data_IF_314546980096
#
_entry.id   IF_314546980096
#
_cell.length_a   1.000
_cell.length_b   1.000
_cell.length_c   1.000
_cell.angle_alpha   90.00
_cell.angle_beta   90.00
_cell.angle_gamma   90.00
#
_symmetry.space_group_name_H-M   'P 1'
#
loop_
_entity.id
_entity.type
_entity.pdbx_description
1 polymer ?
#
# COMPACT_ATOMS: atom_id res chain seq x y z
N UNK A 1 -109.11 17.27 -23.53
CA UNK A 1 -109.99 16.56 -22.92
C UNK A 1 -111.41 17.12 -23.34
N UNK A 2 -112.19 18.13 -23.30
CA UNK A 2 -112.73 18.95 -23.51
C UNK A 2 -113.31 19.21 -25.11
N UNK A 3 -112.32 19.11 -26.03
CA UNK A 3 -112.35 19.21 -27.35
C UNK A 3 -112.66 17.99 -27.89
N UNK A 4 -112.04 16.87 -27.63
CA UNK A 4 -112.63 15.47 -28.02
C UNK A 4 -113.72 15.01 -27.76
N UNK A 5 -114.09 15.37 -26.46
CA UNK A 5 -115.15 15.01 -26.12
C UNK A 5 -116.17 15.72 -26.67
N UNK A 6 -116.33 17.45 -27.17
CA UNK A 6 -117.22 17.95 -27.60
C UNK A 6 -116.77 17.49 -29.21
N UNK A 7 -116.24 17.33 -30.03
CA UNK A 7 -116.01 16.56 -31.73
C UNK A 7 -116.96 15.32 -31.08
N UNK A 8 -116.45 14.17 -30.11
CA UNK A 8 -117.64 13.00 -30.10
C UNK A 8 -119.20 13.32 -29.78
N UNK A 9 -119.30 14.34 -29.43
CA UNK A 9 -120.95 14.65 -29.05
C UNK A 9 -121.41 15.31 -30.86
N UNK A 10 -121.11 16.46 -31.09
CA UNK A 10 -120.78 16.96 -32.31
C UNK A 10 -121.56 15.74 -33.25
N UNK A 11 -120.37 14.70 -33.45
CA UNK A 11 -120.50 13.25 -34.14
C UNK A 11 -121.64 12.69 -34.03
N UNK A 12 -122.11 12.38 -32.84
CA UNK A 12 -123.28 11.29 -32.45
C UNK A 12 -124.34 12.23 -32.61
N UNK A 13 -124.69 13.54 -32.95
CA UNK A 13 -125.40 14.59 -32.79
C UNK A 13 -125.61 14.49 -34.46
N UNK A 14 -124.71 14.67 -35.03
CA UNK A 14 -124.93 14.87 -36.64
C UNK A 14 -125.24 13.50 -37.29
N UNK A 15 -125.05 12.21 -36.78
CA UNK A 15 -125.61 10.63 -36.94
C UNK A 15 -127.10 10.89 -36.85
N UNK A 16 -127.43 11.35 -35.48
CA UNK A 16 -129.13 10.49 -35.49
C UNK A 16 -129.36 11.86 -36.35
N UNK A 17 -129.25 13.04 -36.85
CA UNK A 17 -130.22 13.91 -37.50
C UNK A 17 -130.40 13.53 -39.01
N UNK A 18 -129.34 12.22 -39.36
CA UNK A 18 -128.75 12.40 -40.93
C UNK A 18 -129.83 12.04 -41.69
N UNK A 19 -130.95 11.55 -41.62
CA UNK A 19 -132.30 11.47 -42.32
C UNK A 19 -133.23 12.36 -42.38
N UNK A 20 -133.07 13.14 -41.15
CA UNK A 20 -134.26 14.24 -40.72
C UNK A 20 -133.61 15.82 -41.14
N UNK A 21 -132.68 16.23 -41.08
CA UNK A 21 -132.33 17.18 -41.23
C UNK A 21 -130.73 17.52 -41.79
N UNK A 22 -130.21 17.20 -43.56
CA UNK A 22 -128.94 16.90 -43.83
C UNK A 22 -128.65 18.66 -43.33
N UNK A 23 -129.17 19.48 -43.61
CA UNK A 23 -128.03 20.50 -43.36
C UNK A 23 -127.92 20.74 -41.91
N UNK A 24 -128.10 20.51 -40.53
CA UNK A 24 -127.66 20.46 -39.42
C UNK A 24 -127.14 19.23 -39.25
N UNK A 25 -126.73 18.14 -40.19
CA UNK A 25 -125.89 17.13 -39.95
C UNK A 25 -124.54 17.60 -40.39
N UNK A 26 -124.39 18.11 -41.48
CA UNK A 26 -123.43 18.46 -42.15
C UNK A 26 -122.62 19.80 -41.31
N UNK A 27 -123.41 20.79 -40.54
CA UNK A 27 -122.78 21.76 -39.21
C UNK A 27 -122.33 21.23 -38.51
N UNK A 28 -123.06 19.80 -37.95
CA UNK A 28 -122.42 18.77 -36.74
C UNK A 28 -120.90 18.46 -36.95
N UNK A 29 -120.97 18.34 -38.46
CA UNK A 29 -119.29 17.55 -38.73
C UNK A 29 -118.23 18.58 -39.26
N UNK A 30 -118.40 19.82 -39.43
CA UNK A 30 -117.78 20.97 -39.42
C UNK A 30 -117.47 21.34 -38.35
N UNK A 31 -118.43 21.29 -37.12
CA UNK A 31 -117.83 21.45 -35.72
C UNK A 31 -117.13 20.20 -35.23
N UNK A 32 -117.46 18.77 -35.29
CA UNK A 32 -116.44 17.94 -35.01
C UNK A 32 -115.01 17.87 -35.67
N UNK A 33 -115.23 18.73 -37.09
CA UNK A 33 -113.55 18.39 -37.73
C UNK A 33 -112.90 19.39 -36.85
N UNK A 34 -113.64 20.68 -36.57
CA UNK A 34 -112.98 22.01 -35.98
C UNK A 34 -112.25 21.47 -34.39
N UNK A 35 -113.22 21.10 -33.47
CA UNK A 35 -112.78 20.39 -32.45
C UNK A 35 -111.55 19.48 -32.91
N UNK A 36 -111.13 18.24 -33.49
CA UNK A 36 -110.60 17.20 -34.33
C UNK A 36 -108.84 18.12 -34.20
N UNK A 37 -109.19 19.21 -35.22
CA UNK A 37 -107.84 20.43 -35.51
C UNK A 37 -107.65 21.10 -34.65
N UNK A 38 -108.52 21.48 -33.77
CA UNK A 38 -108.12 22.35 -32.16
C UNK A 38 -107.51 21.22 -31.33
N UNK A 39 -107.53 19.92 -31.28
CA UNK A 39 -107.11 18.90 -30.18
C UNK A 39 -105.46 18.41 -30.69
N UNK A 40 -105.35 18.39 -32.03
CA UNK A 40 -104.41 17.68 -32.84
C UNK A 40 -103.32 18.94 -33.69
N UNK A 41 -103.86 19.87 -34.14
CA UNK A 41 -103.06 21.22 -34.63
C UNK A 41 -102.72 21.81 -34.27
N UNK A 42 -103.77 22.73 -33.04
CA UNK A 42 -103.60 23.40 -32.40
C UNK A 42 -102.67 23.58 -30.80
N UNK A 43 -103.64 22.26 -30.55
CA UNK A 43 -102.90 21.94 -28.80
C UNK A 43 -101.79 20.65 -29.10
N UNK A 44 -101.16 20.68 -30.39
CA UNK A 44 -100.27 19.04 -30.06
C UNK A 44 -100.35 18.28 -29.18
N UNK A 45 -101.50 17.60 -29.25
CA UNK A 45 -102.24 16.46 -28.44
C UNK A 45 -101.00 15.50 -29.36
N UNK A 46 -100.37 14.27 -28.89
CA UNK A 46 -99.71 13.48 -29.63
C UNK A 46 -101.44 12.23 -30.04
N UNK A 47 -101.15 12.43 -31.96
CA UNK A 47 -101.75 11.16 -31.84
C UNK A 47 -101.17 9.65 -31.61
N UNK A 48 -102.62 8.71 -30.81
CA UNK A 48 -101.79 7.26 -30.21
C UNK A 48 -100.87 6.35 -31.02
N UNK A 49 -100.48 6.59 -32.35
CA UNK A 49 -99.94 6.10 -32.79
C UNK A 49 -98.18 6.55 -33.14
N UNK A 50 -98.13 8.02 -32.17
CA UNK A 50 -96.62 8.18 -32.36
C UNK A 50 -96.06 7.51 -31.38
N UNK A 51 -94.72 8.12 -30.98
CA UNK A 51 -93.59 7.44 -30.50
C UNK A 51 -93.84 8.28 -28.82
N UNK A 52 -94.27 9.38 -29.21
CA UNK A 52 -94.33 10.64 -28.08
C UNK A 52 -95.66 9.51 -26.91
N UNK A 53 -96.74 9.47 -27.70
CA UNK A 53 -98.20 8.73 -27.08
C UNK A 53 -97.91 7.13 -26.63
N UNK A 54 -96.69 6.66 -27.44
CA UNK A 54 -96.61 4.98 -26.72
C UNK A 54 -95.87 5.32 -25.92
N UNK A 55 -94.87 6.62 -25.39
CA UNK A 55 -94.42 6.60 -24.12
C UNK A 55 -95.24 7.08 -23.39
N UNK A 56 -96.02 8.22 -23.13
CA UNK A 56 -97.40 8.51 -22.27
C UNK A 56 -97.84 7.50 -21.59
N UNK A 57 -98.43 6.73 -22.96
CA UNK A 57 -98.77 5.15 -22.52
C UNK A 57 -98.01 4.13 -21.53
N UNK A 58 -96.72 3.76 -21.90
CA UNK A 58 -95.68 3.11 -21.14
C UNK A 58 -95.94 3.59 -19.70
N UNK A 59 -95.73 5.23 -19.55
CA UNK A 59 -95.66 5.98 -18.53
C UNK A 59 -96.79 5.87 -17.43
N UNK A 60 -98.29 6.04 -17.77
CA UNK A 60 -99.77 5.52 -17.33
C UNK A 60 -99.34 4.29 -16.55
N UNK A 61 -98.94 2.78 -17.57
CA UNK A 61 -98.98 1.75 -17.79
C UNK A 61 -97.98 1.21 -16.17
N UNK A 62 -96.81 1.97 -16.07
CA UNK A 62 -95.65 1.61 -15.24
C UNK A 62 -95.55 2.67 -14.18
N UNK A 63 -96.28 3.59 -14.31
CA UNK A 63 -95.78 4.55 -13.06
C UNK A 63 -97.01 5.12 -12.46
N UNK A 64 -97.70 5.60 -13.43
CA UNK A 64 -99.13 5.97 -12.77
C UNK A 64 -100.04 7.11 -13.86
N UNK A 65 -101.33 7.39 -13.88
CA UNK A 65 -101.90 8.21 -14.64
C UNK A 65 -101.48 9.91 -14.79
N UNK A 66 -101.15 10.14 -13.20
CA UNK A 66 -100.22 11.03 -12.62
C UNK A 66 -99.06 11.68 -13.72
N UNK A 67 -98.34 10.46 -13.51
CA UNK A 67 -97.07 10.67 -13.76
C UNK A 67 -97.22 10.54 -15.62
N UNK A 68 -97.83 10.11 -15.86
CA UNK A 68 -98.33 9.93 -17.21
C UNK A 68 -98.52 11.32 -18.23
N UNK A 69 -99.56 11.91 -17.11
CA UNK A 69 -99.94 13.75 -17.30
C UNK A 69 -98.79 14.32 -17.19
N UNK A 70 -98.24 14.82 -16.09
CA UNK A 70 -96.84 15.58 -15.64
C UNK A 70 -95.73 15.18 -16.77
N UNK A 71 -95.30 13.69 -16.73
CA UNK A 71 -94.16 13.78 -18.64
C UNK A 71 -95.27 14.60 -19.86
N UNK A 72 -96.74 14.05 -20.20
CA UNK A 72 -97.12 14.41 -21.56
C UNK A 72 -96.88 16.22 -20.96
N UNK A 73 -97.61 16.68 -20.26
CA UNK A 73 -97.47 18.46 -19.33
C UNK A 73 -96.03 18.80 -19.91
N UNK A 74 -95.00 18.41 -19.27
CA UNK A 74 -93.44 18.64 -19.74
C UNK A 74 -93.12 18.81 -21.31
N UNK A 75 -93.84 17.75 -21.95
CA UNK A 75 -93.38 17.85 -23.44
C UNK A 75 -94.21 18.94 -24.15
N UNK A 76 -95.83 19.13 -24.39
CA UNK A 76 -96.59 20.18 -24.54
C UNK A 76 -96.70 21.38 -23.97
N UNK A 77 -96.14 21.96 -23.27
CA UNK A 77 -95.75 22.56 -22.33
C UNK A 77 -95.08 23.87 -23.39
N UNK A 78 -95.54 25.70 -23.78
CA UNK A 78 -94.31 26.38 -24.66
C UNK A 78 -93.10 26.63 -23.77
N UNK A 79 -91.98 26.71 -24.55
CA UNK A 79 -90.35 26.81 -23.49
C UNK A 79 -90.64 28.54 -23.60
N UNK A 80 -91.83 29.61 -23.44
CA UNK A 80 -91.32 30.77 -23.40
C UNK A 80 -93.34 31.14 -22.19
N UNK A 81 -93.77 29.85 -22.05
CA UNK A 81 -94.77 30.69 -21.14
C UNK A 81 -94.44 30.14 -19.79
N UNK A 82 -95.07 31.22 -19.02
CA UNK A 82 -95.04 31.12 -17.32
C UNK A 82 -95.92 30.21 -16.85
N UNK A 83 -95.52 28.97 -16.88
CA UNK A 83 -96.51 27.33 -16.66
C UNK A 83 -95.85 27.15 -15.68
N UNK A 84 -96.50 27.51 -14.39
CA UNK A 84 -96.72 26.85 -12.97
C UNK A 84 -97.28 25.92 -12.74
N UNK A 85 -96.07 24.69 -12.38
CA UNK A 85 -96.36 22.93 -12.23
C UNK A 85 -96.66 23.07 -10.63
N UNK A 86 -98.04 22.68 -10.45
CA UNK A 86 -98.15 22.55 -9.10
C UNK A 86 -98.06 20.81 -9.05
N UNK A 87 -96.98 20.08 -8.92
CA UNK A 87 -96.72 19.01 -8.45
C UNK A 87 -96.99 18.54 -7.33
N UNK A 88 -97.84 17.73 -6.74
CA UNK A 88 -97.89 17.85 -4.97
C UNK A 88 -97.18 16.19 -4.43
N UNK A 89 -97.36 15.29 -5.67
CA UNK A 89 -97.20 14.40 -5.83
C UNK A 89 -95.73 13.14 -5.97
N UNK A 90 -94.92 12.67 -5.27
CA UNK A 90 -94.15 11.51 -6.03
C UNK A 90 -93.86 11.06 -7.44
N UNK A 91 -95.33 10.42 -7.60
CA UNK A 91 -95.10 10.24 -9.02
C UNK A 91 -95.29 11.46 -10.15
N UNK A 92 -95.89 12.21 -9.89
CA UNK A 92 -96.05 13.36 -10.72
C UNK A 92 -94.62 13.79 -10.64
N UNK A 93 -94.21 14.38 -9.92
CA UNK A 93 -92.51 14.69 -9.98
C UNK A 93 -91.52 13.90 -10.66
N UNK A 94 -91.46 12.13 -10.50
CA UNK A 94 -91.17 11.30 -11.60
C UNK A 94 -91.48 11.48 -12.89
N UNK A 95 -92.52 11.83 -13.51
CA UNK A 95 -92.97 12.60 -15.07
C UNK A 95 -92.15 13.31 -15.29
N UNK A 96 -92.60 14.10 -14.37
CA UNK A 96 -92.59 16.03 -14.60
C UNK A 96 -90.80 15.50 -15.05
N UNK A 97 -89.69 15.22 -14.33
CA UNK A 97 -88.25 15.26 -14.25
C UNK A 97 -87.71 14.81 -15.35
N UNK A 98 -88.59 13.35 -15.63
CA UNK A 98 -87.97 12.02 -17.09
C UNK A 98 -88.35 13.00 -18.64
N UNK A 99 -89.47 13.77 -18.44
CA UNK A 99 -89.93 14.42 -19.54
C UNK A 99 -88.78 15.79 -19.36
N UNK A 100 -88.73 16.08 -18.64
CA UNK A 100 -87.70 17.65 -18.57
C UNK A 100 -86.52 17.19 -19.43
N UNK A 101 -86.21 15.69 -18.55
CA UNK A 101 -84.72 15.18 -19.18
C UNK A 101 -84.96 14.94 -20.55
N UNK A 102 -86.12 14.26 -20.90
CA UNK A 102 -85.93 13.98 -22.67
C UNK A 102 -86.01 14.86 -23.32
N UNK A 103 -87.03 16.10 -23.26
CA UNK A 103 -87.40 17.11 -23.92
C UNK A 103 -86.03 18.00 -23.79
N UNK A 104 -85.01 18.50 -23.14
CA UNK A 104 -83.90 18.81 -22.95
C UNK A 104 -82.36 18.27 -23.08
N UNK A 105 -82.73 16.75 -23.67
CA UNK A 105 -81.27 16.11 -23.60
C UNK A 105 -80.14 15.97 -22.53
N UNK A 106 -80.88 16.40 -21.47
CA UNK A 106 -80.04 16.62 -20.28
C UNK A 106 -79.15 15.26 -19.48
N UNK A 107 -79.12 14.48 -19.99
CA UNK A 107 -78.49 13.05 -20.03
C UNK A 107 -77.29 13.26 -20.13
N UNK A 108 -77.07 13.64 -22.01
CA UNK A 108 -76.28 13.31 -22.65
C UNK A 108 -74.91 14.29 -22.81
N UNK A 109 -75.36 15.87 -22.25
CA UNK A 109 -74.32 16.57 -21.80
C UNK A 109 -73.55 16.43 -20.67
N UNK A 110 -74.48 16.02 -19.28
CA UNK A 110 -73.15 15.79 -18.09
C UNK A 110 -72.21 14.43 -18.51
N UNK A 111 -71.87 13.79 -19.87
CA UNK A 111 -71.47 12.54 -19.83
C UNK A 111 -70.20 13.04 -20.96
N UNK A 112 -70.24 14.08 -21.42
CA UNK A 112 -69.51 14.95 -22.31
C UNK A 112 -68.19 16.18 -21.37
N UNK A 113 -69.05 16.81 -20.33
CA UNK A 113 -67.97 17.40 -19.23
C UNK A 113 -67.40 16.63 -18.51
N UNK A 114 -67.78 15.24 -18.09
CA UNK A 114 -66.83 14.37 -17.08
C UNK A 114 -65.74 14.14 -18.29
N UNK A 115 -66.17 13.18 -19.49
CA UNK A 115 -65.10 13.01 -20.15
C UNK A 115 -63.85 13.83 -20.22
N UNK A 116 -64.48 14.63 -20.53
CA UNK A 116 -63.20 15.99 -21.03
C UNK A 116 -62.63 16.35 -19.74
N UNK A 117 -62.90 16.38 -18.21
CA UNK A 117 -62.00 16.98 -17.27
C UNK A 117 -61.08 15.47 -16.93
N UNK A 118 -61.67 13.89 -17.36
CA UNK A 118 -61.20 12.69 -17.76
C UNK A 118 -59.55 13.04 -18.42
N UNK A 119 -60.51 13.26 -19.83
CA UNK A 119 -59.15 13.57 -20.66
C UNK A 119 -57.97 14.75 -20.43
N UNK A 120 -58.26 15.61 -19.82
CA UNK A 120 -57.40 16.52 -19.31
C UNK A 120 -56.68 16.15 -18.18
N UNK A 121 -57.28 15.40 -16.79
CA UNK A 121 -56.64 14.75 -15.61
C UNK A 121 -55.18 13.93 -16.43
N UNK A 122 -55.72 13.10 -17.50
CA UNK A 122 -54.97 11.87 -17.78
C UNK A 122 -53.57 12.85 -18.46
N UNK A 123 -54.14 13.72 -19.36
CA UNK A 123 -52.56 14.62 -20.05
C UNK A 123 -51.82 15.23 -19.09
N UNK A 124 -52.13 15.66 -17.63
CA UNK A 124 -51.83 16.25 -17.06
C UNK A 124 -50.58 15.24 -16.14
N UNK A 125 -51.36 14.55 -16.15
CA UNK A 125 -50.85 12.81 -15.45
C UNK A 125 -49.33 12.57 -16.78
N UNK A 126 -49.87 12.57 -17.32
CA UNK A 126 -48.94 11.89 -18.87
C UNK A 126 -47.49 12.92 -18.75
N UNK A 127 -47.35 14.35 -18.83
CA UNK A 127 -46.70 15.36 -18.57
C UNK A 127 -46.29 14.92 -17.24
N UNK A 128 -46.46 14.98 -16.33
CA UNK A 128 -45.71 14.80 -15.26
C UNK A 128 -44.87 13.70 -14.82
N UNK A 129 -45.64 12.22 -15.47
CA UNK A 129 -44.87 11.07 -15.63
C UNK A 129 -43.56 11.58 -16.73
N UNK A 130 -43.86 12.26 -17.83
CA UNK A 130 -43.02 12.26 -18.93
C UNK A 130 -41.65 12.98 -18.25
N UNK A 131 -42.02 14.18 -17.47
CA UNK A 131 -41.04 15.41 -16.53
C UNK A 131 -40.43 14.50 -16.08
N UNK A 132 -41.09 13.61 -14.93
CA UNK A 132 -40.12 12.62 -14.00
C UNK A 132 -39.15 11.72 -14.57
N UNK A 133 -39.82 10.99 -15.38
CA UNK A 133 -39.19 9.83 -16.07
C UNK A 133 -37.79 10.76 -17.03
N UNK A 134 -38.02 11.72 -17.67
CA UNK A 134 -36.98 12.68 -17.91
C UNK A 134 -35.54 13.01 -16.66
N UNK A 135 -36.14 13.56 -15.75
CA UNK A 135 -35.08 14.17 -14.77
C UNK A 135 -34.54 12.74 -14.09
N UNK A 136 -35.27 11.87 -13.68
CA UNK A 136 -34.74 10.39 -13.46
C UNK A 136 -34.01 10.03 -14.07
N UNK A 137 -33.93 10.09 -15.69
CA UNK A 137 -32.97 9.56 -16.51
C UNK A 137 -31.83 10.43 -16.70
N UNK A 138 -31.86 11.86 -16.52
CA UNK A 138 -30.66 11.87 -17.07
C UNK A 138 -29.77 12.15 -15.44
N UNK A 139 -30.72 12.19 -14.12
CA UNK A 139 -30.17 12.35 -12.88
C UNK A 139 -29.14 10.73 -13.21
N UNK A 140 -29.55 9.67 -13.36
CA UNK A 140 -29.11 8.22 -13.16
C UNK A 140 -28.18 8.23 -14.63
N UNK A 141 -27.80 8.88 -15.42
CA UNK A 141 -27.02 8.69 -16.69
C UNK A 141 -25.82 9.48 -15.88
N UNK A 142 -25.88 10.40 -15.63
CA UNK A 142 -25.05 11.27 -14.81
C UNK A 142 -24.30 10.40 -13.70
N UNK A 143 -25.17 10.27 -13.02
CA UNK A 143 -25.00 9.16 -11.76
C UNK A 143 -23.78 8.33 -12.27
N UNK A 144 -23.73 7.33 -13.53
CA UNK A 144 -23.54 6.37 -14.27
C UNK A 144 -21.76 6.91 -14.60
N UNK A 145 -22.44 8.02 -15.44
CA UNK A 145 -21.22 8.36 -15.88
C UNK A 145 -19.93 8.95 -15.02
N UNK A 146 -20.31 9.67 -13.86
CA UNK A 146 -19.58 10.02 -12.26
C UNK A 146 -18.65 8.78 -11.94
N UNK A 147 -19.65 7.90 -12.00
CA UNK A 147 -19.02 6.08 -11.73
C UNK A 147 -18.56 5.54 -12.34
N UNK A 148 -18.36 5.59 -13.62
CA UNK A 148 -17.33 5.04 -14.70
C UNK A 148 -16.10 5.92 -14.37
N UNK A 149 -16.04 7.14 -14.13
CA UNK A 149 -15.04 8.04 -14.25
C UNK A 149 -14.31 8.04 -13.21
N UNK A 150 -15.21 7.83 -12.08
CA UNK A 150 -14.33 7.45 -10.41
C UNK A 150 -13.57 6.27 -10.49
N UNK A 151 -14.07 4.84 -11.28
CA UNK A 151 -14.19 3.94 -11.25
C UNK A 151 -12.56 3.33 -12.24
N UNK A 152 -12.71 4.12 -13.18
CA UNK A 152 -11.33 4.49 -14.39
C UNK A 152 -10.13 5.39 -13.40
N UNK A 153 -10.55 5.87 -12.78
CA UNK A 153 -9.64 6.83 -11.87
C UNK A 153 -8.44 6.38 -11.04
N UNK A 154 -9.60 5.06 -10.67
CA UNK A 154 -9.14 4.42 -9.63
C UNK A 154 -8.71 3.16 -9.81
N UNK A 155 -9.09 2.21 -11.17
CA UNK A 155 -8.34 1.35 -11.79
C UNK A 155 -6.68 1.85 -12.44
N UNK A 156 -6.61 3.64 -12.57
CA UNK A 156 -5.31 3.96 -13.33
C UNK A 156 -4.46 3.98 -12.18
N UNK A 157 -4.87 4.42 -11.15
CA UNK A 157 -3.85 5.13 -9.66
C UNK A 157 -3.71 3.84 -9.36
N UNK A 158 -4.61 2.70 -8.98
CA UNK A 158 -4.25 1.52 -8.37
C UNK A 158 -2.86 0.78 -9.34
N UNK A 159 -2.78 0.32 -10.57
CA UNK A 159 -2.26 0.01 -11.80
C UNK A 159 -1.11 0.70 -11.25
N UNK A 160 -0.80 2.32 -11.49
CA UNK A 160 0.24 3.13 -11.15
C UNK A 160 1.11 2.88 -9.91
N UNK A 161 0.07 2.70 -9.04
CA UNK A 161 0.49 2.07 -7.42
C UNK A 161 1.49 1.00 -7.24
N UNK A 162 0.96 -0.27 -8.03
CA UNK A 162 1.08 -1.68 -8.55
C UNK A 162 2.42 -1.69 -9.09
N UNK A 163 2.54 -1.12 -10.14
CA UNK A 163 4.04 -0.71 -11.30
C UNK A 163 4.83 -0.30 -9.98
N UNK A 164 4.88 1.38 -9.26
CA UNK A 164 5.66 1.86 -8.53
C UNK A 164 6.29 0.86 -7.35
N UNK A 165 5.02 0.16 -7.17
CA UNK A 165 5.58 -0.85 -5.74
C UNK A 165 6.37 -1.67 -6.19
N UNK A 166 6.08 -2.82 -7.39
CA UNK A 166 7.09 -3.49 -7.73
C UNK A 166 8.39 -2.88 -8.11
N UNK A 167 8.60 -2.00 -8.39
CA UNK A 167 9.62 -1.34 -9.13
C UNK A 167 10.36 -0.61 -7.88
N UNK A 168 9.92 -0.28 -6.42
CA UNK A 168 10.63 0.18 -5.16
C UNK A 168 11.23 -1.37 -4.66
N UNK A 169 9.97 -2.28 -4.95
CA UNK A 169 10.93 -3.31 -3.73
C UNK A 169 11.93 -4.29 -4.79
N UNK A 170 11.99 -4.11 -6.36
CA UNK A 170 13.03 -4.92 -6.98
C UNK A 170 14.60 -3.92 -6.97
N UNK A 171 14.16 -2.90 -6.56
CA UNK A 171 15.27 -1.96 -6.26
C UNK A 171 15.82 -1.60 -5.04
N UNK A 172 14.58 -2.35 -4.02
CA UNK A 172 14.96 -2.65 -2.32
C UNK A 172 15.82 -3.95 -2.47
N UNK A 173 15.36 -4.60 -2.98
CA UNK A 173 15.88 -6.59 -2.88
C UNK A 173 17.06 -6.15 -3.01
N UNK A 174 17.79 -5.33 -4.47
CA UNK A 174 18.77 -5.56 -5.07
C UNK A 174 19.56 -4.76 -4.28
N UNK A 175 19.51 -3.53 -3.62
CA UNK A 175 20.35 -2.83 -2.65
C UNK A 175 20.28 -3.31 -1.52
N UNK A 176 19.89 -4.04 -0.77
CA UNK A 176 19.85 -5.31 0.10
C UNK A 176 20.71 -6.41 -0.15
N UNK A 177 20.63 -6.89 -1.01
CA UNK A 177 21.34 -8.49 -2.08
C UNK A 177 22.69 -7.95 -1.75
N UNK A 178 22.94 -6.53 -2.67
CA UNK A 178 24.46 -5.95 -2.69
C UNK A 178 25.22 -5.62 -1.36
N UNK A 179 24.17 -5.17 -0.66
CA UNK A 179 24.38 -4.27 0.71
C UNK A 179 25.01 -5.69 1.55
N UNK A 180 23.99 -6.77 1.27
CA UNK A 180 24.77 -8.32 2.04
C UNK A 180 25.58 -8.67 1.59
N UNK A 181 26.09 -8.90 0.41
CA UNK A 181 27.49 -9.69 -0.28
C UNK A 181 28.47 -8.68 0.10
N UNK A 182 28.43 -7.48 0.11
CA UNK A 182 29.37 -6.27 0.43
C UNK A 182 29.60 -6.47 2.31
N UNK A 183 28.52 -6.38 3.18
CA UNK A 183 29.35 -6.83 4.57
C UNK A 183 29.78 -8.29 4.22
N UNK A 184 28.94 -9.47 3.54
CA UNK A 184 29.53 -10.82 3.81
C UNK A 184 31.41 -10.68 3.53
N UNK A 185 32.13 -9.73 2.58
CA UNK A 185 32.46 -10.18 1.46
C UNK A 185 33.95 -8.98 2.73
N UNK A 186 32.91 -8.36 3.46
CA UNK A 186 33.90 -7.21 4.43
C UNK A 186 34.45 -8.28 5.73
N UNK A 187 33.31 -8.96 6.10
CA UNK A 187 33.52 -9.47 7.23
C UNK A 187 34.64 -10.80 7.10
N UNK A 188 34.69 -11.37 6.16
CA UNK A 188 35.46 -12.38 5.61
C UNK A 188 37.25 -11.86 5.06
N UNK A 189 37.08 -10.57 4.62
CA UNK A 189 38.04 -9.75 4.66
C UNK A 189 38.80 -9.66 6.15
N UNK A 190 38.17 -9.13 7.27
CA UNK A 190 38.30 -8.63 8.38
C UNK A 190 38.75 -9.95 9.24
N UNK A 191 38.06 -11.30 9.17
CA UNK A 191 38.10 -12.25 9.74
C UNK A 191 39.70 -13.11 9.38
N UNK A 192 40.11 -12.88 8.02
CA UNK A 192 40.89 -13.21 7.62
C UNK A 192 42.30 -12.63 8.39
N UNK A 193 42.07 -11.38 7.58
CA UNK A 193 43.35 -10.38 8.39
C UNK A 193 43.34 -10.68 10.19
N UNK A 194 42.46 -10.44 10.71
CA UNK A 194 41.97 -10.90 12.37
C UNK A 194 42.46 -12.04 12.64
N UNK A 195 42.73 -13.52 11.87
CA UNK A 195 42.94 -14.64 12.16
C UNK A 195 44.87 -14.00 12.14
N UNK A 196 45.09 -13.42 11.02
CA UNK A 196 46.44 -13.29 10.86
C UNK A 196 47.31 -12.71 11.75
N UNK A 197 46.78 -11.63 12.23
CA UNK A 197 47.38 -11.21 13.14
C UNK A 197 47.41 -11.22 14.39
N UNK A 198 46.23 -12.02 14.41
CA UNK A 198 46.48 -13.06 16.27
C UNK A 198 47.46 -13.78 15.81
N UNK A 199 47.83 -14.77 14.74
CA UNK A 199 48.41 -15.75 14.40
C UNK A 199 50.12 -15.35 14.65
N UNK A 200 50.46 -13.95 14.43
CA UNK A 200 51.78 -12.95 13.82
C UNK A 200 52.31 -12.55 15.74
N UNK A 201 51.05 -12.02 16.23
CA UNK A 201 51.54 -11.23 17.43
C UNK A 201 52.03 -12.09 18.48
N UNK A 202 51.16 -13.49 18.62
CA UNK A 202 51.86 -14.75 19.59
C UNK A 202 53.88 -14.66 19.52
N UNK A 203 53.98 -14.96 17.90
CA UNK A 203 55.86 -15.05 17.49
C UNK A 203 56.59 -13.58 18.07
N UNK A 204 55.67 -12.37 17.80
CA UNK A 204 56.21 -11.29 17.92
C UNK A 204 56.55 -10.81 19.50
N UNK A 205 55.47 -11.27 20.75
CA UNK A 205 55.24 -11.28 21.86
C UNK A 205 56.55 -12.28 22.48
N UNK A 206 56.79 -13.48 21.76
CA UNK A 206 58.13 -14.04 22.42
C UNK A 206 59.24 -13.77 22.02
N UNK A 207 59.31 -13.03 20.76
CA UNK A 207 60.94 -12.25 20.27
C UNK A 207 60.71 -11.35 21.43
N UNK A 208 59.95 -10.64 21.58
CA UNK A 208 59.87 -9.53 22.73
C UNK A 208 60.39 -9.91 24.03
N UNK A 209 60.21 -10.62 24.13
CA UNK A 209 60.23 -11.20 26.04
C UNK A 209 61.59 -11.72 25.82
N UNK A 210 62.06 -12.20 25.00
CA UNK A 210 63.58 -13.11 24.97
C UNK A 210 64.54 -11.87 24.64
N UNK A 211 64.46 -10.66 23.69
CA UNK A 211 64.83 -9.99 23.31
C UNK A 211 65.28 -8.79 25.34
N UNK A 212 64.05 -8.69 26.17
CA UNK A 212 64.37 -8.71 26.99
C UNK A 212 65.25 -9.14 28.10
N UNK A 213 65.08 -10.41 27.89
CA UNK A 213 66.13 -12.07 28.31
C UNK A 213 67.47 -11.67 28.22
N UNK A 214 67.16 -11.65 26.86
CA UNK A 214 68.97 -11.37 26.62
C UNK A 214 69.50 -9.99 27.35
N UNK A 215 68.83 -8.74 26.92
CA UNK A 215 69.07 -6.96 27.66
C UNK A 215 69.78 -7.32 28.87
N UNK A 216 69.25 -8.33 29.29
CA UNK A 216 69.22 -8.20 31.03
C UNK A 216 71.02 -9.00 31.33
N UNK A 217 70.94 -9.98 30.57
CA UNK A 217 71.87 -11.06 30.76
C UNK A 217 73.36 -10.73 30.14
N UNK A 218 73.41 -9.68 28.78
CA UNK A 218 73.84 -8.62 28.64
C UNK A 218 74.82 -7.50 29.12
N UNK A 219 73.53 -7.10 30.06
CA UNK A 219 73.85 -5.88 31.03
C UNK A 219 74.69 -6.27 32.40
N UNK A 220 74.09 -7.57 32.99
CA UNK A 220 74.90 -8.73 33.29
C UNK A 220 76.71 -8.63 33.31
N UNK A 221 76.93 -9.63 32.02
CA UNK A 221 77.89 -10.08 31.41
C UNK A 221 79.10 -9.03 31.29
N UNK A 222 78.48 -7.57 30.35
CA UNK A 222 78.94 -6.68 30.00
C UNK A 222 79.57 -6.12 31.68
N UNK A 223 78.82 -6.20 32.60
CA UNK A 223 78.72 -5.61 34.10
C UNK A 223 80.36 -5.96 34.85
N UNK A 224 79.99 -7.89 34.63
CA UNK A 224 81.01 -8.94 35.34
C UNK A 224 82.14 -8.28 34.50
N UNK A 225 82.31 -8.09 33.04
CA UNK A 225 83.68 -7.99 32.35
C UNK A 225 84.12 -6.87 32.47
N UNK A 226 83.37 -5.28 32.71
CA UNK A 226 84.31 -4.36 33.08
C UNK A 226 84.94 -4.40 34.59
N UNK A 227 83.86 -4.95 35.29
CA UNK A 227 84.41 -5.66 37.00
C UNK A 227 85.36 -6.20 36.93
N UNK A 228 85.54 -7.47 36.14
CA UNK A 228 86.93 -8.53 35.77
C UNK A 228 87.95 -7.68 35.77
N UNK A 229 87.80 -6.45 34.46
CA UNK A 229 89.05 -5.70 33.63
C UNK A 229 89.80 -5.22 34.98
N UNK A 230 88.76 -4.56 35.91
CA UNK A 230 88.78 -3.59 37.37
C UNK A 230 89.67 -4.31 38.10
N UNK A 231 89.22 -5.61 38.17
CA UNK A 231 90.34 -6.16 39.73
C UNK A 231 91.47 -6.93 39.03
N UNK A 232 91.06 -7.18 37.78
CA UNK A 232 92.44 -7.64 37.07
C UNK A 232 93.67 -6.57 37.02
N UNK A 233 93.27 -5.89 36.78
CA UNK A 233 94.29 -4.91 36.49
C UNK A 233 94.98 -4.18 37.82
N UNK A 234 93.77 -4.18 38.71
CA UNK A 234 94.15 -3.66 40.14
C UNK A 234 94.96 -4.88 40.88
N UNK A 235 94.82 -6.41 40.77
CA UNK A 235 95.50 -7.70 41.73
C UNK A 235 96.48 -7.52 40.75
N UNK A 236 96.89 -7.73 39.30
CA UNK A 236 97.99 -7.84 38.22
C UNK A 236 99.07 -6.80 38.99
N UNK A 237 98.14 -5.45 39.13
CA UNK A 237 99.15 -4.36 39.66
C UNK A 237 99.67 -4.44 40.75
N UNK A 238 98.87 -5.04 41.72
CA UNK A 238 99.32 -5.00 43.51
C UNK A 238 100.40 -6.39 43.22
N UNK A 239 100.24 -7.49 42.82
CA UNK A 239 101.37 -8.58 42.38
C UNK A 239 102.67 -7.96 41.70
N UNK A 240 102.18 -6.82 40.98
CA UNK A 240 103.60 -6.66 40.33
C UNK A 240 104.45 -5.42 41.07
N UNK A 241 103.84 -4.51 42.24
CA UNK A 241 104.21 -3.91 43.10
C UNK A 241 104.92 -4.69 44.48
N UNK A 242 104.10 -5.41 44.40
CA UNK A 242 104.67 -6.79 45.55
C UNK A 242 106.01 -7.35 45.04
N UNK A 243 105.88 -7.79 43.80
CA UNK A 243 107.17 -7.87 42.99
C UNK A 243 108.79 -7.30 42.63
N UNK A 244 107.90 -6.35 42.81
CA UNK A 244 109.05 -5.08 43.07
C UNK A 244 109.82 -4.23 44.09
N UNK A 245 108.72 -4.36 45.17
CA UNK A 245 109.07 -3.95 46.60
C UNK A 245 109.97 -4.99 47.03
N UNK A 246 109.57 -6.41 47.26
CA UNK A 246 110.43 -7.82 47.55
C UNK A 246 111.78 -8.54 46.88
N UNK A 247 112.08 -7.26 45.54
CA UNK A 247 113.27 -7.79 44.99
C UNK A 247 114.44 -6.76 45.52
N UNK A 248 115.56 -6.91 45.97
CA UNK A 248 116.87 -6.74 46.03
C UNK A 248 117.12 -5.33 45.36
N UNK A 249 117.58 -3.81 44.76
CA UNK A 249 117.91 -3.23 43.73
C UNK A 249 119.23 -3.64 43.10
N UNK A 250 119.21 -4.01 41.86
CA UNK A 250 120.23 -4.58 41.11
C UNK A 250 120.03 -5.97 40.98
N UNK A 251 119.10 -6.81 41.36
CA UNK A 251 119.26 -8.25 41.55
C UNK A 251 117.27 -8.32 40.99
N UNK A 252 117.58 -9.82 39.88
CA UNK A 252 116.27 -9.86 39.28
C UNK A 252 115.42 -10.97 40.15
N UNK A 253 114.51 -10.34 40.45
CA UNK A 253 113.51 -11.20 40.81
C UNK A 253 113.25 -12.70 40.50
N UNK A 254 112.94 -13.29 41.40
CA UNK A 254 113.08 -15.44 41.75
C UNK A 254 111.95 -15.17 40.89
N UNK A 255 112.07 -16.52 39.21
CA UNK A 255 112.08 -17.28 38.33
C UNK A 255 110.65 -17.63 38.97
N UNK A 256 110.18 -18.54 40.07
CA UNK A 256 108.86 -19.35 40.08
C UNK A 256 107.80 -17.97 40.76
N UNK A 257 108.12 -16.64 40.80
CA UNK A 257 107.03 -15.51 41.07
C UNK A 257 106.34 -14.71 40.20
N UNK A 258 107.72 -14.88 39.07
CA UNK A 258 107.31 -14.75 37.65
C UNK A 258 106.71 -15.82 37.10
N UNK A 259 106.96 -16.97 37.23
CA UNK A 259 106.13 -18.15 36.57
C UNK A 259 104.52 -18.02 37.20
N UNK A 260 104.46 -17.68 38.30
CA UNK A 260 102.99 -17.47 38.90
C UNK A 260 102.50 -16.28 38.77
N UNK A 261 102.96 -14.98 38.26
CA UNK A 261 102.64 -14.09 37.70
C UNK A 261 102.26 -14.25 36.68
N UNK A 262 102.94 -14.92 35.58
CA UNK A 262 102.85 -15.06 34.07
C UNK A 262 101.45 -16.17 33.94
N UNK A 263 101.29 -16.70 34.83
CA UNK A 263 100.34 -17.93 34.99
C UNK A 263 98.73 -17.85 35.57
N UNK A 264 98.39 -16.62 36.40
CA UNK A 264 97.84 -15.99 36.90
C UNK A 264 97.02 -14.60 35.83
N UNK A 265 98.02 -14.00 35.05
CA UNK A 265 97.87 -13.11 34.08
C UNK A 265 97.07 -14.19 32.69
N UNK A 266 97.52 -14.96 32.38
CA UNK A 266 97.07 -15.61 31.47
C UNK A 266 95.58 -16.47 31.75
N UNK A 267 95.37 -16.64 32.82
CA UNK A 267 94.16 -17.17 33.20
C UNK A 267 93.03 -15.98 33.29
N UNK A 268 93.69 -15.38 34.22
CA UNK A 268 92.87 -13.60 33.90
C UNK A 268 92.24 -13.36 33.02
N UNK A 269 93.19 -13.15 32.09
CA UNK A 269 93.11 -13.01 30.54
C UNK A 269 92.12 -14.07 29.69
N UNK A 270 91.96 -15.19 30.11
CA UNK A 270 91.51 -16.13 29.58
C UNK A 270 90.16 -16.28 30.03
N UNK A 271 89.51 -15.94 31.38
CA UNK A 271 88.94 -16.30 32.47
C UNK A 271 87.41 -14.72 31.20
N UNK A 272 88.49 -13.48 31.62
CA UNK A 272 87.96 -12.29 30.90
C UNK A 272 87.64 -12.23 29.59
N UNK A 273 88.38 -13.45 28.54
CA UNK A 273 87.86 -13.26 27.08
C UNK A 273 86.84 -14.35 27.23
N UNK A 274 86.17 -14.98 27.93
CA UNK A 274 85.18 -16.04 28.13
C UNK A 274 83.79 -14.93 28.46
N UNK A 275 84.13 -14.07 29.44
CA UNK A 275 82.95 -12.93 29.92
C UNK A 275 82.71 -11.80 28.78
N UNK A 276 83.61 -11.46 28.33
CA UNK A 276 83.51 -10.63 27.18
C UNK A 276 82.95 -11.08 25.88
N UNK A 277 83.12 -12.75 25.74
CA UNK A 277 82.18 -13.42 24.62
C UNK A 277 81.18 -13.91 24.85
N UNK A 278 80.51 -13.95 26.09
CA UNK A 278 79.32 -14.29 26.46
C UNK A 278 78.44 -12.90 26.39
N UNK A 279 79.58 -11.87 26.60
CA UNK A 279 78.48 -10.60 26.64
C UNK A 279 78.34 -10.26 24.89
N UNK A 280 79.02 -10.27 24.36
CA UNK A 280 79.25 -9.97 22.38
C UNK A 280 77.86 -10.66 22.19
N UNK A 281 78.09 -12.21 22.82
CA UNK A 281 76.65 -13.40 22.24
C UNK A 281 75.75 -12.65 22.49
N UNK A 282 75.04 -12.11 24.10
CA UNK A 282 73.75 -11.85 24.88
C UNK A 282 73.83 -10.42 23.58
N UNK A 283 74.58 -9.75 23.33
CA UNK A 283 74.09 -8.31 22.32
C UNK A 283 73.71 -8.81 21.28
N UNK A 284 74.30 -10.00 20.39
CA UNK A 284 73.70 -10.29 19.03
C UNK A 284 72.33 -11.05 19.22
N UNK A 285 72.19 -12.01 20.43
CA UNK A 285 71.16 -12.42 20.23
C UNK A 285 69.77 -11.45 20.83
N UNK A 286 70.18 -10.58 21.43
CA UNK A 286 69.39 -9.03 21.34
C UNK A 286 69.08 -8.38 20.36
N UNK A 287 70.09 -8.15 19.46
CA UNK A 287 69.84 -7.54 17.77
C UNK A 287 68.85 -8.54 17.18
N UNK A 288 69.62 -9.64 17.24
CA UNK A 288 68.55 -10.98 16.45
C UNK A 288 67.16 -10.40 16.80
N UNK A 289 67.17 -10.75 18.17
CA UNK A 289 65.73 -10.64 18.74
C UNK A 289 64.97 -8.96 18.18
N UNK A 290 65.49 -8.42 18.18
CA UNK A 290 64.90 -6.90 17.96
C UNK A 290 64.65 -6.46 16.37
N UNK A 291 65.23 -7.55 15.95
CA UNK A 291 65.28 -7.51 13.99
C UNK A 291 63.80 -8.30 13.78
N UNK A 292 63.89 -9.48 14.30
CA UNK A 292 62.70 -10.29 14.68
C UNK A 292 61.43 -9.25 14.49
N UNK A 293 61.71 -9.07 15.81
CA UNK A 293 60.69 -8.06 16.50
C UNK A 293 59.90 -7.15 15.20
N UNK A 294 60.43 -6.31 14.91
CA UNK A 294 60.35 -5.23 13.95
C UNK A 294 60.27 -6.02 12.04
N UNK A 295 60.83 -7.31 12.15
CA UNK A 295 60.28 -7.39 10.55
C UNK A 295 58.68 -8.26 10.90
N UNK A 296 58.65 -8.43 12.17
CA UNK A 296 56.85 -9.09 12.06
C UNK A 296 55.99 -8.11 12.08
N UNK A 297 55.85 -6.66 13.04
CA UNK A 297 55.51 -5.81 12.63
C UNK A 297 55.71 -5.21 11.30
N UNK A 298 56.43 -4.89 10.71
CA UNK A 298 56.66 -4.36 9.24
C UNK A 298 56.09 -5.35 8.82
N UNK A 299 55.64 -7.08 8.58
CA UNK A 299 55.11 -7.69 8.22
C UNK A 299 53.30 -7.56 8.31
N UNK A 300 52.91 -7.23 9.14
CA UNK A 300 51.88 -7.01 9.31
C UNK A 300 51.37 -5.73 8.75
N UNK A 301 52.02 -4.31 8.94
CA UNK A 301 51.96 -3.34 8.56
C UNK A 301 51.71 -3.01 6.67
N UNK A 302 52.88 -4.10 6.47
CA UNK A 302 52.66 -4.40 5.02
C UNK A 302 51.16 -5.56 4.25
N UNK A 303 50.68 -5.89 5.70
CA UNK A 303 49.45 -7.16 4.91
C UNK A 303 48.51 -6.42 5.36
N UNK A 304 48.29 -5.12 6.22
CA UNK A 304 46.79 -4.60 6.38
C UNK A 304 46.68 -3.39 5.55
N UNK A 305 47.99 -2.97 4.61
CA UNK A 305 47.42 -2.43 3.82
C UNK A 305 47.74 -2.66 2.14
N UNK A 306 47.34 -3.62 2.35
CA UNK A 306 46.66 -5.20 1.07
C UNK A 306 47.93 -5.18 0.14
N UNK A 307 49.52 -4.46 0.68
CA UNK A 307 50.63 -3.98 -0.26
C UNK A 307 51.56 -5.88 -0.45
N UNK A 308 50.95 -6.91 0.62
CA UNK A 308 51.69 -8.39 0.27
C UNK A 308 50.64 -9.27 -0.26
N UNK A 309 49.85 -8.66 -1.82
CA UNK A 309 48.89 -10.12 -2.80
C UNK A 309 49.47 -11.53 -3.16
N UNK A 310 51.02 -11.20 -3.27
CA UNK A 310 51.48 -12.26 -4.12
C UNK A 310 51.85 -13.51 -2.81
N UNK A 311 51.86 -14.66 -2.89
CA UNK A 311 52.60 -15.23 -2.11
C UNK A 311 53.95 -15.77 -1.76
N UNK A 312 54.47 -15.35 -2.96
CA UNK A 312 55.84 -15.54 -3.10
C UNK A 312 56.62 -14.32 -2.46
N UNK A 313 56.04 -13.08 -2.21
CA UNK A 313 56.79 -12.48 -0.93
C UNK A 313 56.41 -12.62 -0.24
N UNK A 314 55.23 -13.19 0.37
CA UNK A 314 54.95 -13.62 1.80
C UNK A 314 55.97 -14.51 2.00
N UNK A 315 56.00 -15.69 1.52
CA UNK A 315 56.66 -16.71 1.36
C UNK A 315 58.35 -16.16 2.01
N UNK A 316 58.82 -15.18 0.72
CA UNK A 316 60.15 -14.63 0.98
C UNK A 316 60.49 -13.91 2.30
N UNK A 317 59.18 -13.15 3.29
CA UNK A 317 59.65 -12.79 4.00
C UNK A 317 59.31 -13.69 5.38
N UNK A 318 58.77 -14.59 5.50
CA UNK A 318 58.28 -15.65 6.43
C UNK A 318 60.01 -16.37 6.44
N UNK A 319 60.66 -17.07 5.05
CA UNK A 319 61.60 -17.30 5.08
C UNK A 319 63.03 -16.67 5.60
N UNK A 320 62.77 -15.09 5.39
CA UNK A 320 63.62 -14.41 6.20
C UNK A 320 63.41 -14.14 7.84
N UNK A 321 62.12 -14.10 8.15
CA UNK A 321 61.91 -14.29 9.51
C UNK A 321 62.00 -15.37 10.00
N UNK A 322 62.09 -16.60 9.66
CA UNK A 322 62.73 -18.07 10.46
C UNK A 322 63.69 -18.47 9.80
N UNK A 323 64.72 -17.41 9.31
CA UNK A 323 66.26 -18.32 9.24
C UNK A 323 66.79 -18.62 10.58
N UNK A 324 67.62 -19.82 10.80
CA UNK A 324 68.33 -19.57 11.97
C UNK A 324 69.58 -18.76 12.21
N UNK A 325 69.66 -18.32 13.43
CA UNK A 325 70.40 -17.43 13.64
C UNK A 325 72.00 -17.71 13.35
N UNK A 326 72.50 -16.91 12.65
CA UNK A 326 74.22 -16.96 12.29
C UNK A 326 74.72 -16.68 13.81
N UNK A 327 74.89 -17.98 14.59
CA UNK A 327 75.69 -17.99 15.67
C UNK A 327 77.50 -17.52 15.25
N UNK A 328 77.90 -17.05 14.78
CA UNK A 328 79.39 -16.83 14.52
C UNK A 328 80.16 -16.32 15.81
N UNK A 329 79.86 -16.91 16.48
CA UNK A 329 80.89 -16.66 17.49
C UNK A 329 81.45 -17.87 18.38
N UNK A 330 80.51 -19.22 17.86
CA UNK A 330 81.42 -20.15 18.45
C UNK A 330 82.17 -21.64 17.33
N UNK A 331 81.89 -21.15 16.27
CA UNK A 331 82.84 -22.10 15.03
C UNK A 331 84.60 -21.33 14.69
N UNK A 332 84.72 -20.20 15.47
CA UNK A 332 86.15 -19.87 15.23
C UNK A 332 87.03 -20.35 16.43
N UNK A 333 86.84 -21.39 17.16
CA UNK A 333 87.96 -22.29 18.48
C UNK A 333 88.52 -23.23 17.30
N UNK A 334 89.18 -23.06 16.15
CA UNK A 334 90.08 -23.95 16.29
C UNK A 334 91.38 -23.30 16.89
N UNK A 335 91.38 -23.98 18.04
CA UNK A 335 92.29 -23.90 19.02
C UNK A 335 94.00 -23.82 18.15
N UNK A 336 94.42 -22.12 18.75
CA UNK A 336 95.92 -22.05 17.76
C UNK A 336 96.81 -22.61 18.77
N UNK A 337 97.44 -22.87 18.00
CA UNK A 337 99.15 -23.90 18.16
C UNK A 337 98.42 -25.14 19.07
N UNK A 338 97.98 -26.10 17.99
CA UNK A 338 98.10 -27.75 18.15
C UNK A 338 99.78 -28.12 18.36
N UNK A 339 99.87 -28.29 19.60
CA UNK A 339 101.45 -29.47 19.80
C UNK A 339 101.33 -30.92 19.07
N UNK A 340 100.42 -31.31 18.71
CA UNK A 340 100.22 -32.16 17.60
C UNK A 340 101.18 -31.67 16.29
N UNK A 341 101.13 -30.81 16.02
CA UNK A 341 102.25 -30.55 14.70
C UNK A 341 103.24 -30.25 15.09
N UNK A 342 103.83 -29.86 16.65
CA UNK A 342 105.61 -29.71 16.69
C UNK A 342 105.54 -31.26 17.06
N UNK A 343 105.13 -32.39 17.37
CA UNK A 343 105.51 -33.76 17.82
C UNK A 343 105.52 -34.83 16.11
N UNK A 344 104.24 -34.53 15.64
CA UNK A 344 105.13 -35.00 14.21
C UNK A 344 106.08 -34.41 13.44
N UNK A 345 106.92 -33.58 13.43
CA UNK A 345 107.99 -32.61 12.45
C UNK A 345 109.00 -32.94 13.38
N UNK A 346 109.37 -33.54 14.71
CA UNK A 346 110.29 -34.06 15.03
C UNK A 346 110.88 -35.94 14.34
N UNK A 347 110.16 -36.15 14.00
CA UNK A 347 110.28 -37.43 13.17
C UNK A 347 110.81 -38.08 12.13
N UNK A 348 111.53 -37.28 11.67
CA UNK A 348 112.33 -37.33 10.14
C UNK A 348 113.46 -36.60 10.71
N UNK A 349 114.74 -37.51 10.81
CA UNK A 349 116.04 -37.75 10.19
C UNK A 349 116.66 -38.46 10.01
#
# INVERSE_FOLDING_TARGET
>A
MQALQHARNHSQQGHQQKSSNPQHALQQLEACKSQIEEAFIRRKLPHSSTPLAKRVEAFRKDVSERAASYFLSSQLSPLTSNTHYQVQELDAWRGMVEGLIERFQLGTANAKGRKQAADQSFEQLREKAEQLVGEKTEAYEALHWDYLELAESIRLEAGEQTATFATVQGERQAAFEKLTEEHEKALDALRKTFREELALRAPAEYWDKKRIGHRLWASVTGGLSFLGIGLAAVGLGWQIHDLLQNTPQGSAPETWRLAVLALIGVFAVWALRLLVRMFLSHLHLLTDAGERVVMVHTYLSLLEGDRLSSKEDRQLILQALFRPASDGIVKDEGVPFSLAEMLTRTGKT
#
